data_IF_171878232143
#
_entry.id   IF_171878232143
#
_cell.length_a   1.000
_cell.length_b   1.000
_cell.length_c   1.000
_cell.angle_alpha   90.00
_cell.angle_beta   90.00
_cell.angle_gamma   90.00
#
_symmetry.space_group_name_H-M   'P 1'
#
loop_
_entity.id
_entity.type
_entity.pdbx_description
1 polymer ?
#
# COMPACT_ATOMS: atom_id res chain seq x y z
N UNK A 1 -14.29 4.07 25.22
CA UNK A 1 -12.68 3.50 25.12
C UNK A 1 -12.13 4.69 23.96
N UNK A 2 -10.96 4.92 24.12
CA UNK A 2 -9.86 5.69 23.36
C UNK A 2 -9.66 5.07 22.14
N UNK A 3 -9.64 3.69 22.36
CA UNK A 3 -8.98 2.60 21.44
C UNK A 3 -9.62 1.30 21.66
N UNK A 4 -10.14 0.64 20.66
CA UNK A 4 -10.51 -0.87 20.53
C UNK A 4 -9.44 -1.68 19.63
N UNK A 5 -10.41 -3.02 19.07
CA UNK A 5 -10.09 -3.55 18.12
C UNK A 5 -10.79 -4.05 17.75
N UNK A 6 -10.63 -4.43 16.12
CA UNK A 6 -11.78 -5.31 15.02
C UNK A 6 -11.05 -6.65 14.66
N UNK A 7 -11.69 -7.34 14.68
CA UNK A 7 -10.97 -8.82 13.65
C UNK A 7 -11.69 -8.98 12.57
N UNK A 8 -10.52 -9.46 11.63
CA UNK A 8 -10.69 -9.68 9.74
C UNK A 8 -10.31 -11.23 9.95
N UNK A 9 -10.88 -12.86 9.79
CA UNK A 9 -10.31 -13.75 9.71
C UNK A 9 -9.17 -13.95 10.96
N UNK A 10 -7.91 -14.29 10.82
CA UNK A 10 -7.18 -14.56 12.15
C UNK A 10 -6.46 -13.30 12.22
N UNK A 11 -7.00 -11.80 11.76
CA UNK A 11 -5.93 -10.59 11.94
C UNK A 11 -6.85 -9.85 12.32
N UNK A 12 -6.20 -8.95 14.22
CA UNK A 12 -6.41 -8.13 14.96
C UNK A 12 -6.42 -6.79 14.32
N UNK A 13 -7.28 -5.60 14.65
CA UNK A 13 -6.61 -4.12 14.20
C UNK A 13 -7.03 -3.30 15.31
N UNK A 14 -5.92 -2.62 15.74
CA UNK A 14 -6.23 -1.50 16.54
C UNK A 14 -6.84 -0.26 15.84
N UNK A 15 -8.31 -0.01 16.31
CA UNK A 15 -8.69 1.38 15.54
C UNK A 15 -9.47 2.11 16.90
N UNK A 16 -8.90 3.62 16.00
CA UNK A 16 -9.21 4.54 17.29
C UNK A 16 -9.74 5.86 16.69
N UNK A 17 -10.82 6.59 17.17
CA UNK A 17 -11.13 7.98 16.64
C UNK A 17 -9.89 8.67 15.76
N UNK A 18 -9.87 9.19 14.42
CA UNK A 18 -8.62 9.59 14.17
C UNK A 18 -9.22 11.28 13.63
N UNK A 19 -8.39 11.94 13.22
CA UNK A 19 -9.11 13.33 12.42
C UNK A 19 -9.17 12.83 11.02
N UNK A 20 -10.83 13.59 10.87
CA UNK A 20 -11.22 13.57 10.05
C UNK A 20 -12.30 12.30 9.25
N UNK A 21 -13.00 11.92 10.71
CA UNK A 21 -13.98 11.06 10.79
C UNK A 21 -12.90 9.58 10.22
N UNK A 22 -11.76 9.51 10.06
CA UNK A 22 -11.14 8.31 9.80
C UNK A 22 -11.09 7.60 11.51
N UNK A 23 -11.03 6.04 11.22
CA UNK A 23 -10.69 4.80 12.18
C UNK A 23 -9.74 4.42 12.60
N UNK A 24 -8.79 4.48 11.21
CA UNK A 24 -7.82 3.66 11.07
C UNK A 24 -7.69 2.06 10.55
N UNK A 25 -9.08 2.31 9.76
CA UNK A 25 -9.19 0.90 8.91
C UNK A 25 -9.86 1.39 8.16
N UNK A 26 -10.21 0.56 6.85
CA UNK A 26 -10.94 0.76 5.59
C UNK A 26 -11.70 -0.58 5.57
N UNK A 27 -12.40 -0.78 5.90
CA UNK A 27 -13.12 -2.01 5.96
C UNK A 27 -13.68 -2.68 4.44
N UNK A 28 -14.01 -1.98 3.84
CA UNK A 28 -14.10 -1.92 2.36
C UNK A 28 -13.36 -2.59 1.47
N UNK A 29 -12.13 -2.20 1.67
CA UNK A 29 -10.42 -3.23 0.99
C UNK A 29 -10.38 -4.74 1.37
N UNK A 30 -11.53 -5.30 2.26
CA UNK A 30 -11.38 -6.98 2.54
C UNK A 30 -11.39 -7.79 1.10
N UNK A 31 -12.23 -6.90 0.47
CA UNK A 31 -11.88 -7.78 -0.72
C UNK A 31 -10.70 -7.88 -1.41
N UNK A 32 -9.87 -6.32 -1.62
CA UNK A 32 -8.69 -6.77 -2.13
C UNK A 32 -7.78 -7.68 -0.91
N UNK A 33 -8.04 -7.83 0.09
CA UNK A 33 -6.74 -8.22 0.73
C UNK A 33 -7.06 -9.94 0.52
N UNK A 34 -8.49 -10.09 0.10
CA UNK A 34 -9.00 -11.59 0.18
C UNK A 34 -7.62 -12.15 -0.91
N UNK A 35 -8.26 -11.19 -1.88
CA UNK A 35 -7.57 -11.25 -3.54
C UNK A 35 -6.01 -11.35 -3.63
N UNK A 36 -5.39 -10.48 -2.64
CA UNK A 36 -4.03 -10.43 -2.18
C UNK A 36 -3.08 -12.07 -1.35
N UNK A 37 -4.32 -12.16 -0.50
CA UNK A 37 -3.75 -13.43 -0.06
C UNK A 37 -3.68 -14.66 -1.14
N UNK A 38 -4.83 -14.76 -1.95
CA UNK A 38 -5.10 -15.42 -2.49
C UNK A 38 -4.06 -16.11 -4.17
N UNK A 39 -3.57 -14.47 -4.39
CA UNK A 39 -2.49 -14.57 -5.29
C UNK A 39 -1.13 -15.14 -4.48
N UNK A 40 -0.93 -13.98 -3.57
CA UNK A 40 0.29 -14.71 -2.86
C UNK A 40 1.03 -16.45 -2.69
N UNK A 41 -0.40 -16.99 -1.76
CA UNK A 41 -0.43 -18.34 -1.76
C UNK A 41 -0.02 -19.30 -3.00
N UNK A 42 -0.55 -18.91 -3.70
CA UNK A 42 -1.05 -19.07 -5.84
C UNK A 42 0.23 -19.03 -5.93
N UNK A 43 1.10 -18.03 -5.62
CA UNK A 43 2.18 -18.05 -6.61
C UNK A 43 3.51 -19.28 -6.64
N UNK A 44 3.17 -19.95 -5.47
CA UNK A 44 4.67 -20.86 -5.47
C UNK A 44 5.85 -20.46 -5.87
N UNK A 45 6.29 -19.84 -5.54
CA UNK A 45 7.26 -19.08 -5.15
C UNK A 45 7.28 -17.68 -4.13
N UNK A 46 8.60 -17.11 -3.49
CA UNK A 46 8.81 -16.24 -2.77
C UNK A 46 8.31 -15.09 -3.24
N UNK A 47 7.88 -14.00 -2.96
CA UNK A 47 6.91 -12.84 -3.31
C UNK A 47 6.98 -11.68 -2.34
N UNK A 48 7.50 -10.83 -3.17
CA UNK A 48 7.96 -9.41 -2.45
C UNK A 48 7.26 -8.30 -2.57
N UNK A 49 6.88 -7.80 -2.03
CA UNK A 49 5.49 -6.77 -1.88
C UNK A 49 5.88 -5.40 -1.67
N UNK A 50 5.75 -4.32 -2.11
CA UNK A 50 5.92 -2.75 -2.00
C UNK A 50 4.68 -2.23 -1.77
N UNK A 51 4.46 -1.95 -0.83
CA UNK A 51 3.04 -0.79 -0.43
C UNK A 51 3.44 0.50 -0.20
N UNK A 52 2.65 1.41 -1.21
CA UNK A 52 3.26 2.60 -1.29
C UNK A 52 1.72 3.74 -0.75
N UNK A 53 1.85 4.58 0.50
CA UNK A 53 0.55 5.24 1.09
C UNK A 53 0.39 4.38 1.82
N UNK A 54 0.78 4.04 2.68
CA UNK A 54 0.57 2.55 2.89
C UNK A 54 -0.07 2.35 4.85
N UNK A 55 -0.40 3.65 5.19
CA UNK A 55 -1.28 4.26 5.85
C UNK A 55 -0.78 3.00 7.08
N UNK A 56 -2.31 2.64 7.85
CA UNK A 56 -1.87 1.91 9.19
C UNK A 56 -1.60 0.41 8.89
N UNK A 57 -1.52 0.10 7.93
CA UNK A 57 -0.27 -0.93 7.40
C UNK A 57 -1.70 -2.30 7.35
N UNK A 58 -2.81 -2.79 7.04
CA UNK A 58 -3.81 -3.60 6.97
C UNK A 58 -3.71 -4.13 5.62
N UNK A 59 -3.27 -3.78 4.44
CA UNK A 59 -2.57 -4.65 3.38
C UNK A 59 -1.26 -4.97 3.39
N UNK A 60 -0.36 -4.27 4.25
CA UNK A 60 0.98 -4.98 5.01
C UNK A 60 1.19 -6.34 5.47
N UNK A 61 0.07 -5.86 6.49
CA UNK A 61 -0.15 -6.72 7.33
C UNK A 61 -0.57 -8.25 6.74
N UNK A 62 -1.86 -8.24 6.07
CA UNK A 62 -2.32 -9.33 5.28
C UNK A 62 -1.25 -9.43 4.50
N UNK A 63 -0.43 -9.42 3.47
CA UNK A 63 0.59 -10.15 2.78
C UNK A 63 1.52 -10.91 3.34
N UNK A 64 1.98 -9.93 4.46
CA UNK A 64 3.01 -10.60 5.15
C UNK A 64 2.54 -12.15 6.49
N UNK A 65 1.33 -11.68 6.47
CA UNK A 65 0.65 -13.24 7.10
C UNK A 65 -0.04 -13.83 6.23
N UNK A 66 0.34 -13.79 5.03
CA UNK A 66 -0.08 -14.66 3.58
C UNK A 66 1.50 -15.84 3.38
N UNK A 67 2.82 -14.52 3.95
CA UNK A 67 4.19 -15.08 3.46
C UNK A 67 5.14 -14.27 2.38
N UNK A 68 4.41 -13.16 2.41
CA UNK A 68 4.85 -12.41 1.32
C UNK A 68 6.34 -11.36 2.48
N UNK A 69 7.24 -11.29 1.72
CA UNK A 69 8.21 -10.34 1.95
C UNK A 69 7.42 -8.52 1.79
N UNK A 70 7.46 -8.06 2.95
CA UNK A 70 6.69 -6.60 2.79
C UNK A 70 7.41 -5.51 2.79
N UNK A 71 7.73 -4.71 1.83
CA UNK A 71 8.42 -3.08 2.40
C UNK A 71 7.16 -1.86 2.35
N UNK A 72 6.87 -1.50 3.28
CA UNK A 72 5.55 -0.22 3.82
C UNK A 72 6.46 0.61 3.83
N UNK A 73 5.99 1.23 3.21
CA UNK A 73 6.41 2.93 2.72
C UNK A 73 5.34 4.56 3.02
N UNK A 74 5.87 5.28 4.19
CA UNK A 74 4.55 6.21 4.62
C UNK A 74 5.44 7.45 4.56
N UNK A 75 4.48 8.60 4.37
CA UNK A 75 5.41 9.47 4.34
C UNK A 75 5.07 10.50 6.09
N UNK A 76 3.80 9.28 6.80
CA UNK A 76 3.40 10.24 8.09
C UNK A 76 4.20 9.12 9.15
N UNK A 77 5.14 9.50 9.97
CA UNK A 77 5.90 8.51 11.11
C UNK A 77 4.61 8.00 11.66
N UNK A 78 3.57 8.83 12.49
CA UNK A 78 2.44 8.31 13.28
C UNK A 78 1.48 6.68 12.56
N UNK A 79 1.39 7.05 10.94
CA UNK A 79 0.87 5.65 10.10
C UNK A 79 1.77 4.93 10.46
N UNK A 80 3.25 4.87 10.53
CA UNK A 80 3.90 3.78 10.49
C UNK A 80 3.76 3.07 11.73
N UNK A 81 3.99 4.19 12.98
CA UNK A 81 3.91 4.01 14.31
C UNK A 81 2.24 2.80 15.04
N UNK A 82 1.63 3.32 14.51
CA UNK A 82 0.11 2.91 14.63
C UNK A 82 0.49 1.09 13.32
N UNK A 83 1.30 1.11 12.47
CA UNK A 83 1.16 -0.47 11.43
C UNK A 83 1.77 -0.73 12.27
N UNK A 84 3.26 -0.68 12.84
CA UNK A 84 4.05 -1.62 13.86
C UNK A 84 3.36 -2.08 14.95
N UNK A 85 2.39 -1.33 15.46
CA UNK A 85 1.37 -1.74 16.44
C UNK A 85 0.63 -2.94 15.81
N UNK A 86 -0.19 -2.69 14.98
CA UNK A 86 -0.69 -4.04 14.47
C UNK A 86 -0.34 -5.05 14.08
N UNK A 87 0.87 -4.60 13.43
CA UNK A 87 1.76 -5.76 13.23
C UNK A 87 2.32 -6.83 14.57
N UNK A 88 2.75 -6.04 15.24
CA UNK A 88 2.88 -6.87 16.79
C UNK A 88 1.55 -7.70 17.66
N UNK A 89 0.68 -7.27 17.28
CA UNK A 89 -0.78 -7.55 17.29
C UNK A 89 -1.16 -8.86 16.77
N UNK A 90 -0.48 -8.99 15.52
CA UNK A 90 -0.56 -10.40 14.33
C UNK A 90 0.43 -11.41 14.80
N UNK A 91 1.30 -11.37 15.36
CA UNK A 91 2.65 -11.81 15.87
C UNK A 91 3.66 -12.02 14.52
N UNK A 92 3.40 -10.86 13.51
CA UNK A 92 4.55 -9.98 12.32
C UNK A 92 5.74 -9.44 13.06
N UNK A 93 6.66 -9.64 12.53
CA UNK A 93 8.11 -9.10 12.62
C UNK A 93 8.91 -8.60 11.68
N UNK A 94 8.26 -9.39 10.07
CA UNK A 94 9.55 -9.07 9.40
C UNK A 94 8.83 -8.35 7.86
N UNK A 95 8.18 -6.98 8.42
CA UNK A 95 8.21 -5.85 7.24
C UNK A 95 9.12 -5.23 8.02
N UNK A 96 9.76 -4.24 6.84
CA UNK A 96 9.84 -3.33 6.31
C UNK A 96 9.60 -2.00 6.80
N UNK A 97 9.41 -1.11 7.35
CA UNK A 97 9.17 -0.07 7.55
C UNK A 97 9.87 1.32 7.05
N UNK A 98 9.41 1.81 6.02
CA UNK A 98 10.33 3.12 5.80
C UNK A 98 9.28 4.58 5.83
N UNK A 99 10.03 5.49 6.90
CA UNK A 99 9.04 6.81 7.06
C UNK A 99 9.89 7.84 5.66
N UNK A 100 9.04 7.79 4.65
CA UNK A 100 9.99 8.42 3.20
C UNK A 100 8.39 9.02 2.27
N UNK A 101 8.77 9.91 1.78
CA UNK A 101 8.12 10.31 0.35
C UNK A 101 8.23 8.79 -0.45
N UNK A 102 7.08 9.15 -0.92
CA UNK A 102 6.70 7.59 -2.08
C UNK A 102 7.16 7.71 -3.18
N UNK A 103 7.41 8.95 -3.64
CA UNK A 103 8.23 9.15 -5.22
C UNK A 103 9.32 9.19 -4.86
N UNK A 104 10.11 9.55 -3.60
CA UNK A 104 11.36 9.55 -3.28
C UNK A 104 12.03 8.35 -3.05
N UNK A 105 10.87 7.23 -2.89
CA UNK A 105 11.27 5.98 -1.96
C UNK A 105 11.82 5.27 -3.60
N UNK A 106 10.34 5.31 -4.03
CA UNK A 106 10.63 4.63 -5.76
C UNK A 106 12.26 4.90 -6.68
N UNK A 107 11.83 6.05 -7.06
CA UNK A 107 13.13 6.81 -7.44
C UNK A 107 14.27 6.33 -7.05
N UNK A 108 14.58 6.12 -5.62
CA UNK A 108 15.62 5.25 -5.18
C UNK A 108 15.90 3.85 -5.30
N UNK A 109 14.82 3.06 -5.23
CA UNK A 109 14.48 1.70 -5.68
C UNK A 109 14.83 1.23 -6.87
N UNK A 110 14.34 2.68 -8.15
CA UNK A 110 14.70 2.21 -9.59
C UNK A 110 16.45 2.43 -9.72
N UNK A 111 17.12 3.07 -8.57
CA UNK A 111 18.24 3.21 -8.75
C UNK A 111 19.30 2.52 -8.67
N UNK A 112 18.60 1.39 -7.28
CA UNK A 112 19.28 0.09 -6.92
C UNK A 112 19.04 -1.49 -7.81
N UNK A 113 18.20 -0.58 -9.13
CA UNK A 113 17.91 -2.29 -9.50
C UNK A 113 16.95 -2.97 -9.02
N UNK A 114 16.14 -2.17 -7.95
CA UNK A 114 15.12 -3.24 -7.14
C UNK A 114 14.02 -3.50 -7.83
N UNK A 115 13.11 -4.47 -8.13
CA UNK A 115 12.14 -4.85 -8.01
C UNK A 115 11.37 -5.82 -7.53
N UNK A 116 9.74 -5.47 -7.38
CA UNK A 116 8.61 -6.00 -6.63
C UNK A 116 7.62 -7.03 -7.37
N UNK A 117 6.75 -7.96 -6.91
CA UNK A 117 5.88 -9.11 -7.45
C UNK A 117 4.67 -8.14 -7.29
N UNK A 118 4.45 -7.37 -6.70
CA UNK A 118 3.13 -6.67 -6.07
C UNK A 118 3.69 -5.51 -5.71
N UNK A 119 2.63 -4.61 -6.29
CA UNK A 119 2.98 -3.27 -5.70
C UNK A 119 1.15 -2.65 -5.40
N UNK A 120 0.92 -2.33 -4.32
CA UNK A 120 0.16 -1.62 -3.50
C UNK A 120 0.22 0.08 -4.07
N UNK A 121 -0.77 0.59 -4.19
CA UNK A 121 -0.94 2.06 -3.56
C UNK A 121 -2.38 2.78 -3.74
N UNK A 122 -2.29 3.48 -2.27
CA UNK A 122 -3.48 3.95 -2.23
C UNK A 122 -3.45 5.22 -1.45
N UNK A 123 -2.90 6.57 -2.95
CA UNK A 123 -2.96 7.58 -2.72
C UNK A 123 -3.75 8.79 -2.39
N UNK A 124 -3.81 9.55 -1.20
CA UNK A 124 -4.84 10.58 -0.88
C UNK A 124 -4.63 11.24 -1.84
N UNK A 125 -5.94 11.93 -1.97
CA UNK A 125 -6.35 12.98 -2.72
C UNK A 125 -5.67 14.26 -2.60
N UNK A 126 -4.64 14.50 -1.79
CA UNK A 126 -4.27 15.07 -1.39
C UNK A 126 -3.18 14.84 0.07
N UNK A 127 -1.88 15.13 0.00
CA UNK A 127 -1.12 14.93 0.79
C UNK A 127 0.10 16.12 1.00
N UNK A 128 0.60 15.77 2.07
CA UNK A 128 1.73 16.69 2.54
C UNK A 128 3.24 15.59 2.68
N UNK A 129 4.29 15.51 2.25
CA UNK A 129 5.24 14.98 2.33
C UNK A 129 6.22 15.67 3.76
N UNK A 130 7.04 14.72 4.48
CA UNK A 130 7.91 15.36 5.62
C UNK A 130 8.69 16.18 5.50
N UNK A 131 9.20 16.72 4.57
CA UNK A 131 10.24 18.26 3.66
C UNK A 131 9.37 18.92 2.87
N UNK A 132 7.93 19.03 2.78
CA UNK A 132 7.27 20.23 2.69
C UNK A 132 6.57 19.37 1.34
N UNK A 133 6.90 18.56 0.61
CA UNK A 133 6.57 18.13 -0.79
C UNK A 133 4.89 18.49 -0.70
N UNK A 134 4.35 18.35 -1.93
CA UNK A 134 3.22 18.49 -1.90
C UNK A 134 2.81 17.34 -2.78
N UNK A 135 1.59 16.61 -2.48
CA UNK A 135 0.65 15.32 -3.56
C UNK A 135 -0.59 15.91 -3.66
N UNK A 136 -1.26 15.89 -5.22
CA UNK A 136 -2.29 16.17 -5.42
C UNK A 136 -3.21 15.13 -6.46
N UNK A 137 -3.63 14.42 -6.25
CA UNK A 137 -3.74 12.95 -6.86
C UNK A 137 -3.94 13.17 -8.66
N UNK A 138 -4.41 14.44 -8.70
CA UNK A 138 -5.10 14.80 -10.33
C UNK A 138 -3.99 15.47 -10.97
N UNK A 139 -3.15 16.00 -10.10
CA UNK A 139 -1.98 16.59 -11.15
C UNK A 139 -0.77 15.04 -11.10
N UNK A 140 -0.60 14.47 -10.07
CA UNK A 140 0.63 13.71 -9.60
C UNK A 140 0.36 12.02 -10.11
N UNK A 141 -0.62 11.29 -10.19
CA UNK A 141 -1.20 10.00 -10.09
C UNK A 141 -0.16 9.85 -11.75
N UNK A 142 -0.73 10.21 -12.84
CA UNK A 142 -0.03 9.18 -14.01
C UNK A 142 1.47 9.52 -13.70
N UNK A 143 2.44 10.56 -13.73
CA UNK A 143 3.67 10.61 -13.38
C UNK A 143 4.41 9.93 -12.48
N UNK A 144 3.79 9.31 -11.28
CA UNK A 144 3.79 8.35 -10.44
C UNK A 144 3.90 6.93 -10.28
N UNK A 145 2.34 6.97 -11.28
CA UNK A 145 2.50 5.22 -12.08
C UNK A 145 3.44 5.13 -13.12
N UNK A 146 3.82 6.12 -14.14
CA UNK A 146 5.23 5.71 -14.86
C UNK A 146 6.45 5.36 -14.25
N UNK A 147 6.58 6.25 -12.77
CA UNK A 147 7.49 5.91 -12.55
C UNK A 147 7.58 4.83 -11.56
N UNK A 148 6.89 4.50 -11.08
CA UNK A 148 6.27 2.94 -10.49
C UNK A 148 6.62 1.75 -11.56
N UNK A 149 6.29 1.91 -12.16
CA UNK A 149 6.60 0.62 -13.48
C UNK A 149 7.97 0.38 -13.39
N UNK A 150 8.70 1.82 -13.12
CA UNK A 150 10.62 1.19 -13.07
C UNK A 150 10.74 0.04 -11.67
N UNK A 151 9.82 -0.10 -10.85
CA UNK A 151 9.94 -0.97 -9.78
C UNK A 151 8.92 -2.31 -9.83
N UNK A 152 8.56 -2.56 -11.00
CA UNK A 152 7.51 -3.56 -11.33
C UNK A 152 8.41 -4.41 -11.34
N UNK A 153 8.23 -5.79 -11.28
CA UNK A 153 8.61 -6.88 -11.48
C UNK A 153 8.70 -7.56 -12.88
N UNK A 154 9.48 -7.80 -13.73
CA UNK A 154 8.89 -8.40 -15.38
C UNK A 154 8.19 -9.65 -15.24
N UNK A 155 7.66 -10.30 -14.43
CA UNK A 155 7.12 -11.30 -13.80
C UNK A 155 6.64 -11.44 -12.74
N UNK A 156 5.44 -9.54 -12.34
CA UNK A 156 5.01 -10.10 -11.64
C UNK A 156 3.55 -9.98 -11.17
N UNK A 157 3.17 -10.05 -10.59
CA UNK A 157 1.67 -11.03 -10.13
C UNK A 157 0.61 -10.00 -9.75
N UNK A 158 0.79 -8.63 -9.74
CA UNK A 158 -0.06 -7.58 -9.35
C UNK A 158 0.38 -6.34 -8.88
N UNK A 159 -0.05 -5.06 -9.86
CA UNK A 159 -0.11 -4.00 -9.31
C UNK A 159 -1.56 -3.36 -9.26
N UNK A 160 -1.99 -3.38 -8.01
CA UNK A 160 -3.56 -2.60 -7.36
C UNK A 160 -3.35 -0.77 -7.21
N UNK A 161 -4.40 -0.36 -8.02
CA UNK A 161 -3.94 0.63 -7.44
C UNK A 161 -5.62 1.06 -6.57
N UNK A 162 -5.58 1.67 -5.34
CA UNK A 162 -6.90 1.60 -4.87
C UNK A 162 -7.16 3.67 -5.48
N UNK A 163 -7.92 4.01 -5.11
CA UNK A 163 -8.88 5.33 -5.93
C UNK A 163 -10.23 5.97 -5.59
N UNK A 164 -10.22 6.66 -4.25
CA UNK A 164 -11.72 7.45 -3.73
C UNK A 164 -12.09 8.79 -4.24
N UNK A 165 -10.96 9.07 -5.23
CA UNK A 165 -11.41 10.50 -6.02
C UNK A 165 -12.47 10.67 -7.12
N UNK A 166 -13.11 11.30 -7.26
CA UNK A 166 -14.42 11.27 -8.39
C UNK A 166 -13.41 11.97 -9.39
N UNK A 167 -13.39 11.06 -10.76
CA UNK A 167 -13.03 11.22 -12.03
C UNK A 167 -11.58 10.54 -12.31
N UNK A 168 -11.24 9.96 -11.69
CA UNK A 168 -10.12 9.03 -11.93
C UNK A 168 -10.71 7.51 -12.36
N UNK A 169 -10.97 7.18 -13.64
CA UNK A 169 -12.01 6.12 -13.82
C UNK A 169 -10.79 5.00 -13.96
N UNK A 170 -11.10 3.52 -13.77
CA UNK A 170 -9.87 2.95 -13.73
C UNK A 170 -9.55 2.72 -15.26
N UNK A 171 -11.01 3.12 -16.27
CA UNK A 171 -10.30 3.02 -17.81
C UNK A 171 -9.22 3.66 -18.03
N UNK A 172 -9.60 5.23 -17.39
CA UNK A 172 -8.48 6.42 -17.96
C UNK A 172 -6.88 5.75 -17.34
N UNK A 173 -6.82 5.37 -16.07
CA UNK A 173 -5.80 5.06 -16.10
C UNK A 173 -5.00 3.75 -16.65
N UNK A 174 -5.61 2.70 -17.39
CA UNK A 174 -5.54 1.36 -17.94
C UNK A 174 -4.90 2.10 -19.07
N UNK A 175 -5.76 3.18 -19.89
CA UNK A 175 -5.53 3.68 -21.14
C UNK A 175 -4.16 4.41 -21.11
N UNK A 176 -4.18 5.43 -20.16
CA UNK A 176 -2.81 6.56 -20.05
C UNK A 176 -1.24 5.37 -19.47
N UNK A 177 -1.48 5.03 -18.73
CA UNK A 177 -0.38 3.82 -18.09
C UNK A 177 0.09 2.48 -19.19
N UNK A 178 -0.76 2.09 -20.09
CA UNK A 178 -0.63 0.85 -21.15
C UNK A 178 -0.75 -0.31 -20.96
N UNK A 179 -0.97 -0.57 -19.45
CA UNK A 179 -0.88 -1.87 -18.26
C UNK A 179 -1.95 -2.55 -18.91
N UNK A 180 -1.41 -4.12 -18.57
CA UNK A 180 -2.34 -5.10 -18.04
C UNK A 180 -2.38 -5.56 -16.38
N UNK A 181 -1.82 -4.17 -16.00
CA UNK A 181 -2.08 -4.40 -14.54
C UNK A 181 -3.91 -4.18 -14.14
N UNK A 182 -4.05 -4.95 -13.26
CA UNK A 182 -5.93 -5.00 -12.75
C UNK A 182 -6.25 -3.55 -11.79
N UNK A 183 -6.64 -2.77 -12.37
CA UNK A 183 -6.94 -1.93 -11.48
C UNK A 183 -8.27 -1.94 -10.75
N UNK A 184 -8.84 -1.60 -10.05
CA UNK A 184 -9.93 -2.26 -8.77
C UNK A 184 -9.65 -0.96 -8.14
#
# INVERSE_FOLDING_TARGET
PEQWTVKYKSLTFNIKPMGFKHTGLFPEQAVNWDMLINVIKGANRPVSVLNLFAYTGAASIVCAKAGASVTHVDAAKSMIDVSKENAKLNGIDNIRYINEDCQKFVEREIRRGKKYDIVLMDPPSFGRGPKGETWKIEDDIFNFVKLVKGVVADNALMVLINSYTTGLQPQVLKEKTGSAAGIF
#
